data_IF_071390865539
#
_entry.id   IF_071390865539
#
_cell.length_a   1.000
_cell.length_b   1.000
_cell.length_c   1.000
_cell.angle_alpha   90.00
_cell.angle_beta   90.00
_cell.angle_gamma   90.00
#
_symmetry.space_group_name_H-M   'P 1'
#
loop_
_entity.id
_entity.type
_entity.pdbx_description
1 polymer ?
#
# COMPACT_ATOMS: atom_id res chain seq x y z
N UNK A 1 10.85 0.29 -1.38
CA UNK A 1 10.18 1.79 -2.58
C UNK A 1 11.04 3.08 -2.42
N UNK A 2 11.63 3.50 -3.74
CA UNK A 2 12.03 4.49 -3.87
C UNK A 2 11.81 5.69 -4.50
N UNK A 3 11.48 6.98 -4.14
CA UNK A 3 11.00 7.75 -5.27
C UNK A 3 11.27 9.31 -4.96
N UNK A 4 10.78 10.50 -5.86
CA UNK A 4 11.04 11.66 -5.15
C UNK A 4 9.50 12.33 -5.77
N UNK A 5 9.35 13.53 -4.84
CA UNK A 5 8.32 14.42 -5.37
C UNK A 5 8.56 16.13 -5.31
N UNK A 6 7.69 17.02 -6.31
CA UNK A 6 7.93 17.94 -6.23
C UNK A 6 6.70 18.64 -4.83
N UNK A 7 6.34 17.83 -3.83
CA UNK A 7 5.73 18.82 -2.81
C UNK A 7 6.42 19.27 -2.05
N UNK A 8 6.12 20.16 -1.60
CA UNK A 8 7.39 20.87 -0.38
C UNK A 8 7.09 20.62 1.28
N UNK A 9 6.12 20.70 1.26
CA UNK A 9 5.62 20.03 2.84
C UNK A 9 4.01 19.61 2.61
N UNK A 10 4.13 18.18 2.96
CA UNK A 10 2.22 17.86 2.92
C UNK A 10 2.59 16.68 4.01
N UNK A 11 1.92 16.41 4.99
CA UNK A 11 1.09 15.20 5.72
C UNK A 11 0.70 14.40 5.39
N UNK A 12 0.74 12.87 5.07
CA UNK A 12 0.00 11.89 4.49
C UNK A 12 -0.03 10.94 4.97
N UNK A 13 -1.39 9.88 4.45
CA UNK A 13 -2.01 9.05 5.19
C UNK A 13 -1.90 8.12 3.77
N UNK A 14 -1.48 6.70 4.53
CA UNK A 14 -1.02 5.94 3.30
C UNK A 14 -2.47 4.70 3.69
N UNK A 15 -2.69 4.19 2.45
CA UNK A 15 -3.42 2.88 2.57
C UNK A 15 -3.19 2.11 1.78
N UNK A 16 -3.14 0.94 2.19
CA UNK A 16 -2.57 -0.62 1.85
C UNK A 16 -3.67 -1.34 1.35
N UNK A 17 -4.35 -2.10 0.59
CA UNK A 17 -5.06 -3.01 0.13
C UNK A 17 -4.78 -4.15 -0.82
N UNK A 18 -4.72 -5.10 -0.27
CA UNK A 18 -4.51 -6.46 -0.98
C UNK A 18 -5.97 -7.10 -1.63
N UNK A 19 -6.05 -6.94 -2.94
CA UNK A 19 -7.47 -7.46 -3.28
C UNK A 19 -7.26 -8.97 -4.16
N UNK A 20 -7.60 -10.15 -4.18
CA UNK A 20 -7.38 -11.18 -4.41
C UNK A 20 -8.88 -12.12 -4.62
N UNK A 21 -8.88 -12.84 -6.01
CA UNK A 21 -10.09 -13.54 -6.68
C UNK A 21 -11.45 -12.79 -6.32
N UNK A 22 -11.10 -10.79 -6.98
CA UNK A 22 -12.52 -10.11 -6.43
C UNK A 22 -12.98 -9.30 -5.53
N UNK A 23 -11.74 -10.27 -4.16
CA UNK A 23 -12.29 -9.60 -3.12
C UNK A 23 -11.04 -9.19 -2.35
N UNK A 24 -11.80 -8.04 -1.70
CA UNK A 24 -10.78 -7.46 -0.61
C UNK A 24 -10.26 -8.55 0.60
N UNK A 25 -9.14 -8.66 0.42
CA UNK A 25 -8.46 -9.73 1.31
C UNK A 25 -7.91 -8.97 2.74
N UNK A 26 -7.31 -7.88 2.36
CA UNK A 26 -6.52 -6.97 4.04
C UNK A 26 -6.78 -5.92 3.01
N UNK A 27 -7.00 -4.62 4.72
CA UNK A 27 -6.88 -3.46 3.82
C UNK A 27 -6.43 -2.75 5.67
N UNK A 28 -5.46 -1.79 5.25
CA UNK A 28 -4.97 -1.18 6.48
C UNK A 28 -4.49 0.17 5.82
N UNK A 29 -4.88 1.25 7.20
CA UNK A 29 -4.35 2.85 6.32
C UNK A 29 -3.18 2.96 7.79
N UNK A 30 -2.47 3.36 7.59
CA UNK A 30 -1.48 3.50 8.23
C UNK A 30 -0.56 5.36 8.54
N UNK A 31 -0.17 5.60 9.10
CA UNK A 31 0.14 7.34 9.25
C UNK A 31 1.91 6.87 9.01
N UNK A 32 2.66 7.45 7.88
CA UNK A 32 3.85 6.94 7.91
C UNK A 32 4.90 7.40 8.95
N UNK A 33 4.39 8.64 9.78
CA UNK A 33 5.39 8.79 10.82
C UNK A 33 5.21 8.29 12.04
N UNK A 34 4.22 7.32 12.02
CA UNK A 34 3.86 6.59 13.27
C UNK A 34 4.38 5.20 12.59
N UNK A 35 4.65 4.98 11.17
CA UNK A 35 5.52 3.82 10.69
C UNK A 35 7.23 3.85 10.61
N UNK A 36 7.69 4.81 10.77
CA UNK A 36 9.14 4.87 11.24
C UNK A 36 9.64 5.64 9.26
N UNK A 37 8.68 5.33 8.64
CA UNK A 37 9.29 6.28 7.29
C UNK A 37 9.42 7.61 7.16
N UNK A 38 10.53 7.96 8.28
CA UNK A 38 10.55 9.60 8.28
C UNK A 38 10.85 10.30 6.82
N UNK A 39 11.01 9.54 5.57
CA UNK A 39 11.27 10.30 4.28
C UNK A 39 10.07 10.88 4.22
N UNK A 40 8.94 10.27 4.39
CA UNK A 40 7.30 11.02 4.02
C UNK A 40 6.80 11.73 5.54
N UNK A 41 7.46 11.96 6.53
CA UNK A 41 6.90 12.75 7.44
C UNK A 41 7.32 14.23 7.85
N UNK A 42 7.34 15.50 7.53
CA UNK A 42 6.36 15.22 6.24
C UNK A 42 7.06 15.00 4.80
N UNK A 43 6.17 15.14 4.12
CA UNK A 43 6.47 14.62 2.69
C UNK A 43 7.12 15.87 2.04
N UNK A 44 8.52 15.99 1.54
CA UNK A 44 9.24 17.32 1.50
C UNK A 44 10.13 17.49 0.01
N UNK A 45 9.97 17.66 -1.10
CA UNK A 45 10.91 17.28 -2.01
C UNK A 45 12.30 17.49 -2.14
N UNK A 46 13.01 17.99 -1.07
CA UNK A 46 14.44 18.01 -0.92
C UNK A 46 15.11 16.60 -0.32
N UNK A 47 13.78 15.28 0.08
CA UNK A 47 14.12 14.38 0.70
C UNK A 47 13.42 13.16 -0.12
N UNK A 48 14.24 12.52 -1.13
CA UNK A 48 14.04 10.97 -1.33
C UNK A 48 13.48 10.37 -0.56
N UNK A 49 12.14 9.79 -1.01
CA UNK A 49 11.07 8.34 -0.71
C UNK A 49 12.34 7.36 -0.64
N UNK A 50 12.02 7.07 0.63
CA UNK A 50 12.52 5.63 0.90
C UNK A 50 11.13 4.98 1.85
N UNK A 51 11.26 3.63 1.40
CA UNK A 51 10.00 3.47 1.97
C UNK A 51 10.23 1.80 2.35
N UNK A 52 9.91 1.09 3.45
CA UNK A 52 10.00 0.11 3.37
C UNK A 52 8.89 -0.48 4.47
N UNK A 53 8.11 -1.91 4.14
CA UNK A 53 6.84 -2.25 4.97
C UNK A 53 7.30 -3.66 5.01
N UNK A 54 7.23 -4.39 5.62
CA UNK A 54 6.94 -5.89 5.67
C UNK A 54 5.63 -6.27 6.41
N UNK A 55 4.50 -6.81 5.86
CA UNK A 55 3.07 -6.60 6.60
C UNK A 55 3.13 -8.21 6.28
N UNK A 56 3.18 -8.59 7.43
CA UNK A 56 2.79 -10.12 7.78
C UNK A 56 1.18 -10.39 7.37
N UNK A 57 0.74 -11.10 6.32
CA UNK A 57 -0.57 -12.09 6.11
C UNK A 57 -0.78 -13.10 7.38
N UNK A 58 -1.54 -12.79 8.13
CA UNK A 58 -2.05 -13.99 9.32
C UNK A 58 -2.87 -14.87 8.48
N UNK A 59 -3.29 -16.48 8.69
CA UNK A 59 -4.29 -17.35 8.14
C UNK A 59 -5.67 -16.84 7.86
N UNK A 60 -6.15 -16.09 8.93
CA UNK A 60 -7.48 -15.29 8.93
C UNK A 60 -7.53 -14.49 7.46
N UNK A 61 -6.35 -13.81 7.15
CA UNK A 61 -6.74 -12.83 6.00
C UNK A 61 -6.83 -13.67 4.61
N UNK A 62 -6.23 -14.87 4.85
CA UNK A 62 -6.18 -16.34 3.51
C UNK A 62 -7.46 -16.72 3.57
N UNK A 63 -7.84 -16.99 4.99
CA UNK A 63 -9.11 -18.36 5.22
C UNK A 63 -10.34 -17.78 4.16
N UNK A 64 -10.58 -16.82 3.82
CA UNK A 64 -11.61 -16.88 2.66
C UNK A 64 -11.56 -17.21 1.43
N UNK A 65 -10.16 -17.67 0.55
CA UNK A 65 -9.70 -18.22 -0.58
C UNK A 65 -10.39 -19.69 -0.53
N UNK A 66 -10.83 -20.19 -1.61
CA UNK A 66 -11.19 -21.57 -1.84
C UNK A 66 -9.89 -22.22 -2.49
N UNK A 67 -9.34 -23.29 -2.00
CA UNK A 67 -8.12 -23.96 -2.29
C UNK A 67 -8.71 -24.52 -3.74
N UNK A 68 -9.49 -24.78 -4.42
CA UNK A 68 -9.89 -24.25 -5.64
C UNK A 68 -9.21 -23.05 -6.61
N UNK A 69 -9.34 -22.01 -5.86
CA UNK A 69 -8.86 -21.25 -6.58
C UNK A 69 -7.20 -20.90 -6.60
N UNK A 70 -6.63 -21.61 -5.82
CA UNK A 70 -5.03 -21.16 -5.64
C UNK A 70 -4.58 -22.37 -6.88
N UNK A 71 -5.21 -23.06 -7.16
CA UNK A 71 -4.80 -24.10 -8.58
C UNK A 71 -5.59 -23.55 -9.94
N UNK A 72 -6.03 -22.26 -10.13
CA UNK A 72 -6.51 -21.52 -11.53
C UNK A 72 -5.29 -20.96 -11.81
N UNK A 73 -4.86 -21.16 -12.75
CA UNK A 73 -3.70 -20.08 -13.57
C UNK A 73 -4.56 -18.64 -14.24
N UNK A 74 -3.15 -17.56 -13.94
CA UNK A 74 -4.20 -16.26 -14.59
C UNK A 74 -5.44 -15.68 -13.69
N UNK A 75 -5.58 -15.98 -12.73
CA UNK A 75 -5.91 -14.00 -11.79
C UNK A 75 -5.24 -14.02 -10.62
N UNK A 76 -4.26 -13.73 -9.87
CA UNK A 76 -3.53 -13.53 -8.74
C UNK A 76 -3.14 -11.70 -8.25
N UNK A 77 -3.82 -11.81 -7.08
CA UNK A 77 -4.13 -10.63 -6.43
C UNK A 77 -3.32 -9.43 -6.74
N UNK A 78 -3.91 -8.24 -6.35
CA UNK A 78 -3.63 -6.59 -6.68
C UNK A 78 -3.25 -5.69 -5.48
N UNK A 79 -1.95 -5.75 -5.22
CA UNK A 79 -1.34 -5.42 -4.34
C UNK A 79 -1.40 -3.59 -4.49
N UNK A 80 -1.93 -2.63 -3.55
CA UNK A 80 -2.47 -1.39 -4.05
C UNK A 80 -1.95 -0.66 -2.81
N UNK A 81 -0.69 0.63 -2.90
CA UNK A 81 -0.47 1.49 -2.11
C UNK A 81 -0.85 2.67 -2.00
N UNK A 82 -1.86 3.64 -1.74
CA UNK A 82 -2.71 4.90 -2.23
C UNK A 82 -1.74 5.84 -1.28
N UNK A 83 -1.86 6.84 -1.35
CA UNK A 83 -0.85 8.10 -0.70
C UNK A 83 -1.81 9.24 -0.81
N UNK A 84 -2.40 9.78 -0.01
CA UNK A 84 -3.46 10.93 0.22
C UNK A 84 -2.85 12.02 1.09
N UNK A 85 -3.04 13.01 0.64
CA UNK A 85 -2.59 14.68 1.63
C UNK A 85 -3.83 14.87 2.58
N UNK A 86 -2.82 14.90 3.79
CA UNK A 86 -3.60 14.81 4.77
C UNK A 86 -4.62 16.34 4.63
N UNK A 87 -4.14 17.29 4.57
CA UNK A 87 -4.68 18.52 4.07
C UNK A 87 -6.40 18.65 3.26
N UNK A 88 -6.10 17.92 2.45
CA UNK A 88 -7.02 17.56 1.27
C UNK A 88 -8.07 16.54 1.20
N UNK A 89 -7.49 15.43 1.72
CA UNK A 89 -7.92 14.20 1.68
C UNK A 89 -7.69 13.54 0.24
N UNK A 90 -7.17 14.26 -0.98
CA UNK A 90 -7.24 14.04 -2.11
C UNK A 90 -5.87 12.67 -1.82
N UNK A 91 -6.11 11.61 -2.86
CA UNK A 91 -5.01 10.89 -3.48
C UNK A 91 -4.08 11.46 -4.45
N UNK A 92 -3.03 11.61 -3.87
CA UNK A 92 -1.59 12.46 -4.82
C UNK A 92 -0.69 11.18 -5.00
N UNK A 93 -0.91 9.88 -5.18
CA UNK A 93 0.43 8.60 -5.22
C UNK A 93 -0.76 7.38 -5.21
N UNK A 94 -0.58 6.45 -6.37
CA UNK A 94 -0.72 5.32 -6.33
C UNK A 94 0.03 4.01 -6.77
N UNK A 95 0.07 2.77 -6.36
CA UNK A 95 1.50 2.05 -6.50
C UNK A 95 0.42 0.81 -6.85
N UNK A 96 0.62 0.14 -7.49
CA UNK A 96 -0.12 -1.48 -7.72
C UNK A 96 0.88 -1.93 -8.58
N UNK A 97 1.23 -3.33 -7.85
CA UNK A 97 1.24 -4.42 -8.03
C UNK A 97 0.51 -5.84 -7.96
N UNK A 98 1.02 -6.60 -9.18
CA UNK A 98 0.00 -7.63 -9.61
C UNK A 98 0.69 -8.59 -9.38
N UNK A 99 0.27 -9.64 -8.47
CA UNK A 99 0.81 -10.78 -8.09
C UNK A 99 0.08 -12.09 -8.44
N UNK A 100 1.24 -13.12 -8.86
CA UNK A 100 1.12 -14.21 -9.69
C UNK A 100 1.81 -15.45 -8.98
N UNK A 101 1.62 -16.77 -8.50
CA UNK A 101 1.96 -17.86 -8.48
C UNK A 101 3.08 -18.62 -9.37
#
# INVERSE_FOLDING_TARGET
>A
MDGTTNIHKENLILHISVEAYGENRFNMTYDPCKANIHSMCPLNNSVPITAFAAIPLAPHDVSGIPSIALGIPDLEGLARLQIFANSTQTQIGCFQAVMTN
#
